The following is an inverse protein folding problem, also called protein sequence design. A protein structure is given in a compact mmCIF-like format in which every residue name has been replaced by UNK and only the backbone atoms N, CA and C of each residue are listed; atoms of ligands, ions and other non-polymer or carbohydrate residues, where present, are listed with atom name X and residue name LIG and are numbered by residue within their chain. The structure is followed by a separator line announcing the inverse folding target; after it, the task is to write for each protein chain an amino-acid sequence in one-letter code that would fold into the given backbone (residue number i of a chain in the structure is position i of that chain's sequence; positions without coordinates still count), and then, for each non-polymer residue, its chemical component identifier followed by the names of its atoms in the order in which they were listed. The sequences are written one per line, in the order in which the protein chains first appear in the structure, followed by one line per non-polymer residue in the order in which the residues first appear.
data_IF_619860570197
#
_entry.id   IF_619860570197
#
_cell.length_a   1.000
_cell.length_b   1.000
_cell.length_c   1.000
_cell.angle_alpha   90.00
_cell.angle_beta   90.00
_cell.angle_gamma   90.00
#
_symmetry.space_group_name_H-M   'P 1'
#
loop_
_entity.id
_entity.type
_entity.pdbx_description
1 polymer ?
#
# COMPACT_ATOMS: atom_id res chain seq x y z
N UNK A 1 18.81 -21.67 -5.77
CA UNK A 1 18.51 -20.37 -6.51
C UNK A 1 16.73 -20.31 -6.40
N UNK A 2 16.11 -19.30 -6.52
CA UNK A 2 14.64 -18.93 -6.51
C UNK A 2 14.34 -18.46 -8.28
N UNK A 3 14.54 -19.22 -8.71
CA UNK A 3 14.38 -18.49 -10.36
C UNK A 3 12.84 -18.52 -10.74
N UNK A 4 12.60 -16.76 -11.08
CA UNK A 4 11.19 -16.58 -11.54
C UNK A 4 10.14 -16.54 -10.34
N UNK A 5 10.56 -16.74 -9.14
CA UNK A 5 9.43 -16.84 -8.04
C UNK A 5 9.22 -15.06 -7.31
N UNK A 6 7.70 -14.79 -8.13
CA UNK A 6 7.63 -13.35 -8.11
C UNK A 6 6.84 -13.30 -6.16
N UNK A 7 7.48 -12.58 -5.45
CA UNK A 7 6.48 -11.95 -4.41
C UNK A 7 7.60 -12.38 -3.15
N UNK A 8 7.13 -11.31 -1.98
CA UNK A 8 8.02 -11.84 -0.50
C UNK A 8 7.51 -12.62 0.10
N UNK A 9 7.86 -13.46 0.82
CA UNK A 9 7.85 -14.47 2.12
C UNK A 9 7.37 -13.67 3.23
N UNK A 10 8.21 -12.86 3.70
CA UNK A 10 8.50 -11.39 4.59
C UNK A 10 8.21 -12.97 6.05
N UNK A 11 8.32 -13.78 6.14
CA UNK A 11 9.21 -14.61 7.12
C UNK A 11 7.84 -15.34 7.53
N UNK A 12 6.51 -15.24 6.82
CA UNK A 12 5.37 -16.08 7.21
C UNK A 12 4.53 -16.72 6.30
N UNK A 13 3.97 -17.74 6.55
CA UNK A 13 3.02 -18.92 6.33
C UNK A 13 2.18 -17.90 5.25
N UNK A 14 1.72 -18.81 4.10
CA UNK A 14 0.36 -18.26 3.09
C UNK A 14 -0.46 -17.26 3.78
N UNK A 15 -1.52 -17.86 4.97
CA UNK A 15 -2.40 -17.37 5.76
C UNK A 15 -2.27 -16.17 6.25
N UNK A 16 -0.90 -16.42 6.90
CA UNK A 16 -0.44 -14.97 7.83
C UNK A 16 -0.54 -13.60 6.65
N UNK A 17 0.07 -14.40 5.80
CA UNK A 17 0.68 -13.40 5.19
C UNK A 17 -0.46 -12.31 4.20
N UNK A 18 -1.44 -13.46 3.86
CA UNK A 18 -2.82 -12.92 3.30
C UNK A 18 -3.86 -11.76 4.65
N UNK A 19 -3.12 -12.44 5.48
CA UNK A 19 -3.81 -11.51 6.78
C UNK A 19 -3.30 -10.02 6.91
N UNK A 20 -1.95 -10.21 6.84
CA UNK A 20 -0.97 -8.92 6.99
C UNK A 20 -1.05 -8.17 5.98
N UNK A 21 -1.21 -8.50 4.59
CA UNK A 21 -1.38 -7.28 3.70
C UNK A 21 -3.26 -7.10 3.43
N UNK A 22 -3.85 -7.68 4.09
CA UNK A 22 -5.45 -7.23 4.06
C UNK A 22 -5.45 -6.29 5.52
N UNK A 23 -4.81 -6.58 6.16
CA UNK A 23 -4.76 -5.19 6.97
C UNK A 23 -4.03 -4.09 6.81
N UNK A 24 -3.13 -3.86 6.39
CA UNK A 24 -2.53 -3.25 5.59
C UNK A 24 -2.81 -2.44 4.40
N UNK A 25 -3.81 -3.14 3.97
CA UNK A 25 -4.49 -2.32 2.49
C UNK A 25 -5.58 -1.74 3.31
N UNK A 26 -6.28 -2.42 4.08
CA UNK A 26 -7.42 -1.24 4.77
C UNK A 26 -6.64 -0.52 6.05
N UNK A 27 -6.04 -0.49 6.51
CA UNK A 27 -5.53 0.53 7.24
C UNK A 27 -4.83 1.69 6.46
N UNK A 28 -4.16 1.31 4.70
CA UNK A 28 -4.29 2.66 4.55
C UNK A 28 -5.19 3.27 3.33
N UNK A 29 -6.29 2.93 3.15
CA UNK A 29 -7.45 3.11 2.59
C UNK A 29 -8.15 3.74 4.07
N UNK A 30 -8.11 3.70 5.01
CA UNK A 30 -9.31 4.03 5.98
C UNK A 30 -7.93 5.36 6.90
N UNK A 31 -6.83 5.53 6.88
CA UNK A 31 -6.05 6.65 7.30
C UNK A 31 -5.26 7.51 6.56
N UNK A 32 -5.50 7.15 5.05
CA UNK A 32 -4.94 7.59 3.88
C UNK A 32 -3.61 7.26 3.89
N UNK A 33 -2.59 7.39 5.02
CA UNK A 33 -0.88 7.02 5.10
C UNK A 33 -0.92 5.71 6.07
N UNK A 34 0.12 5.29 5.81
CA UNK A 34 0.86 4.26 6.88
C UNK A 34 2.09 4.22 6.98
N UNK A 35 2.65 3.98 8.15
CA UNK A 35 4.37 3.88 8.59
C UNK A 35 4.76 2.02 8.93
N UNK A 36 5.36 1.84 7.69
CA UNK A 36 5.59 0.12 7.66
C UNK A 36 7.23 -0.08 7.48
N UNK A 37 7.74 -1.25 7.00
CA UNK A 37 9.02 -1.27 6.46
C UNK A 37 8.99 -1.58 5.01
N UNK A 38 10.15 -0.95 4.28
CA UNK A 38 10.11 -1.20 3.09
C UNK A 38 9.75 -2.10 2.20
N UNK A 39 10.01 -3.55 2.80
CA UNK A 39 9.31 -4.81 2.23
C UNK A 39 8.22 -4.74 2.18
N UNK A 40 7.75 -4.10 3.55
CA UNK A 40 5.94 -4.55 3.35
C UNK A 40 4.82 -3.66 2.42
N UNK A 41 5.57 -2.54 2.65
CA UNK A 41 5.12 -1.43 1.65
C UNK A 41 5.14 -1.60 0.11
N UNK A 42 6.19 -2.05 -0.23
CA UNK A 42 6.69 -2.57 -1.98
C UNK A 42 5.69 -4.11 -2.18
N UNK A 43 5.48 -4.65 -1.21
CA UNK A 43 4.57 -5.97 -0.86
C UNK A 43 3.35 -5.70 -1.59
N UNK A 44 2.32 -4.85 -0.70
CA UNK A 44 1.42 -4.21 -0.88
C UNK A 44 1.18 -3.48 -1.67
N UNK A 45 1.83 -2.65 -2.75
CA UNK A 45 1.95 -1.53 -3.84
C UNK A 45 1.09 -2.33 -4.78
N UNK A 46 1.42 -3.73 -5.54
CA UNK A 46 0.98 -4.54 -6.45
C UNK A 46 -0.71 -4.66 -6.04
N UNK A 47 -0.58 -4.87 -5.04
CA UNK A 47 -2.79 -5.02 -4.65
C UNK A 47 -3.30 -3.99 -4.52
N UNK A 48 -2.73 -2.78 -3.98
CA UNK A 48 -3.25 -1.44 -3.75
C UNK A 48 -3.91 -0.98 -5.33
N UNK A 49 -2.68 -0.86 -6.21
CA UNK A 49 -3.39 -0.63 -7.38
C UNK A 49 -4.26 -1.21 -8.18
N UNK A 50 -4.21 -2.85 -7.91
CA UNK A 50 -5.18 -3.56 -8.55
C UNK A 50 -6.57 -3.05 -7.75
N UNK A 51 -6.98 -3.18 -6.40
CA UNK A 51 -7.82 -3.08 -6.23
C UNK A 51 -8.91 -1.82 -6.63
N UNK A 52 -8.23 -0.42 -6.98
CA UNK A 52 -8.66 0.85 -7.20
C UNK A 52 -8.73 0.77 -8.52
N UNK A 53 -7.96 0.00 -9.57
CA UNK A 53 -8.16 -0.39 -10.94
C UNK A 53 -9.78 -1.36 -11.17
N UNK A 54 -9.62 -2.07 -10.62
CA UNK A 54 -10.70 -2.72 -10.05
C UNK A 54 -12.03 -2.03 -9.33
N UNK A 55 -11.96 -1.55 -9.05
CA UNK A 55 -13.44 -0.40 -8.41
C UNK A 55 -13.31 0.64 -8.99
N UNK A 56 -12.97 1.31 -9.60
CA UNK A 56 -12.63 2.03 -11.05
C UNK A 56 -13.72 1.89 -12.37
N UNK A 57 -13.15 0.24 -12.29
CA UNK A 57 -13.96 -0.43 -13.40
C UNK A 57 -15.69 -0.60 -13.07
N UNK A 58 -15.86 -0.80 -11.85
CA UNK A 58 -16.95 -1.81 -10.95
C UNK A 58 -17.93 -0.76 -10.72
N UNK A 59 -17.48 0.64 -11.10
CA UNK A 59 -18.76 2.15 -10.28
C UNK A 59 -18.86 1.68 -9.01
N UNK A 60 -18.42 0.95 -7.94
CA UNK A 60 -19.23 0.75 -7.26
C UNK A 60 -19.72 1.66 -6.18
N UNK A 61 -20.62 1.64 -5.55
CA UNK A 61 -21.06 2.82 -4.60
C UNK A 61 -20.81 2.99 -3.27
N UNK A 62 -19.89 2.28 -3.18
CA UNK A 62 -18.44 1.96 -1.76
C UNK A 62 -17.97 3.40 -1.49
N UNK A 63 -18.22 3.87 -0.29
CA UNK A 63 -18.22 4.86 -0.06
C UNK A 63 -16.60 5.21 0.04
N UNK A 64 -15.96 4.27 0.26
CA UNK A 64 -14.15 4.51 0.49
C UNK A 64 -13.78 4.60 -1.16
N UNK A 65 -14.11 3.94 -2.27
CA UNK A 65 -14.35 4.16 -3.85
C UNK A 65 -14.68 5.60 -3.97
N UNK A 66 -15.54 6.40 -3.63
CA UNK A 66 -15.94 7.53 -3.84
C UNK A 66 -15.48 8.66 -3.45
N UNK A 67 -14.86 8.82 -1.75
CA UNK A 67 -13.96 9.66 -1.49
C UNK A 67 -12.73 9.42 -2.06
N UNK A 68 -12.23 8.28 -2.38
CA UNK A 68 -10.48 8.25 -2.87
C UNK A 68 -10.63 8.25 -4.42
N UNK A 69 -11.92 7.90 -5.03
CA UNK A 69 -10.93 7.97 -6.50
C UNK A 69 -11.08 8.97 -7.18
N UNK A 70 -11.63 10.30 -6.89
CA UNK A 70 -12.10 11.66 -7.58
C UNK A 70 -10.55 12.49 -6.65
N UNK A 71 -9.92 11.76 -5.62
CA UNK A 71 -8.36 12.49 -5.34
C UNK A 71 -7.15 12.04 -5.88
N UNK A 72 -7.34 11.07 -6.61
CA UNK A 72 -6.51 10.16 -7.99
C UNK A 72 -6.60 10.32 -9.46
N UNK A 73 -7.80 11.14 -9.50
CA UNK A 73 -8.01 11.86 -11.31
C UNK A 73 -7.98 10.39 -12.20
N UNK A 74 -7.31 10.73 -13.57
CA UNK A 74 -7.35 10.05 -14.22
C UNK A 74 -5.87 9.13 -14.41
N UNK A 75 -5.55 8.91 -13.54
CA UNK A 75 -3.98 8.24 -13.27
C UNK A 75 -4.42 6.69 -13.48
N UNK A 76 -3.64 6.04 -14.26
CA UNK A 76 -3.96 4.81 -14.87
C UNK A 76 -3.13 4.04 -13.78
N UNK A 77 -2.26 4.42 -13.52
CA UNK A 77 -1.04 3.34 -12.38
C UNK A 77 -0.59 4.35 -11.47
N UNK A 78 -0.05 3.73 -10.19
CA UNK A 78 0.79 4.15 -9.42
C UNK A 78 -0.22 5.40 -8.30
N UNK A 79 -0.98 4.95 -7.48
CA UNK A 79 -2.01 5.50 -6.71
C UNK A 79 -1.26 5.74 -5.26
N UNK A 80 -0.10 5.00 -4.84
CA UNK A 80 0.43 4.84 -3.72
C UNK A 80 2.55 5.68 -4.06
N UNK A 81 2.52 6.74 -2.72
CA UNK A 81 3.78 7.36 -2.66
C UNK A 81 4.62 6.39 -1.07
N UNK A 82 5.36 5.90 -1.62
CA UNK A 82 6.58 5.67 -0.60
C UNK A 82 7.82 6.38 0.03
N UNK A 83 7.46 6.84 1.15
CA UNK A 83 9.13 7.94 1.27
C UNK A 83 9.86 6.95 2.33
N UNK A 84 10.54 7.46 2.53
CA UNK A 84 12.23 7.07 3.25
C UNK A 84 11.75 7.78 4.45
N UNK A 85 12.38 7.07 5.80
CA UNK A 85 11.29 7.91 7.12
C UNK A 85 13.13 7.95 7.69
N UNK A 86 13.17 6.59 7.74
CA UNK A 86 14.70 6.31 8.35
C UNK A 86 14.55 4.91 8.94
N UNK A 87 15.91 4.26 9.36
CA UNK A 87 15.95 2.82 9.86
C UNK A 87 15.22 2.83 11.29
N UNK A 88 14.94 1.62 11.78
CA UNK A 88 13.65 1.86 12.68
C UNK A 88 14.95 1.53 13.94
N UNK A 89 14.73 2.41 15.14
CA UNK A 89 16.03 1.98 16.70
C UNK A 89 15.51 0.31 17.13
N UNK A 90 16.64 -0.67 16.91
CA UNK A 90 16.39 -1.85 17.43
C UNK A 90 16.55 -2.25 16.42
N UNK A 91 16.39 -3.15 15.47
CA UNK A 91 16.17 -4.07 14.46
C UNK A 91 16.84 -3.36 12.86
N UNK A 92 17.25 -1.48 13.06
CA UNK A 92 17.71 -1.08 11.71
C UNK A 92 17.07 -1.00 10.27
N UNK A 93 15.77 -1.66 10.81
CA UNK A 93 14.66 -2.05 9.06
C UNK A 93 13.83 -0.69 8.87
N UNK A 94 14.81 -0.38 7.76
CA UNK A 94 14.29 0.68 6.65
C UNK A 94 12.83 1.00 6.84
N UNK A 95 12.20 2.16 7.63
CA UNK A 95 11.03 2.70 7.60
C UNK A 95 10.96 3.41 6.52
N UNK A 96 9.08 3.38 5.72
CA UNK A 96 8.56 4.21 4.86
C UNK A 96 6.98 4.80 5.39
N UNK A 97 7.15 5.88 5.41
CA UNK A 97 5.63 6.44 4.84
C UNK A 97 5.19 6.28 3.26
N UNK A 98 4.00 4.86 3.39
CA UNK A 98 3.19 4.84 2.59
C UNK A 98 2.06 5.58 2.35
N UNK A 99 1.79 6.24 1.21
CA UNK A 99 0.95 7.37 1.18
C UNK A 99 -0.04 6.99 0.09
N UNK A 100 -1.26 6.95 -0.35
CA UNK A 100 -2.66 7.30 -1.32
C UNK A 100 -1.95 8.55 -1.44
N UNK A 101 -1.90 9.09 -2.89
CA UNK A 101 -2.00 10.20 -3.78
C UNK A 101 -3.03 10.96 -3.18
N UNK A 102 -2.52 12.77 -3.18
CA UNK A 102 -3.73 13.25 -2.81
C UNK A 102 -3.88 12.97 -1.18
N UNK A 103 -3.55 12.49 -0.50
CA UNK A 103 -3.35 11.99 1.15
C UNK A 103 -1.84 12.78 1.41
N UNK A 104 -1.29 13.28 0.78
CA UNK A 104 -0.15 13.80 0.92
C UNK A 104 0.04 15.02 2.24
N UNK A 105 0.62 14.18 3.48
CA UNK A 105 1.25 15.51 4.75
C UNK A 105 2.42 16.14 3.77
N UNK A 106 2.63 17.26 3.12
CA UNK A 106 3.27 18.26 3.08
C UNK A 106 4.55 18.04 4.05
N UNK A 107 5.47 17.99 4.06
CA UNK A 107 6.85 17.76 4.68
C UNK A 107 7.26 19.44 3.88
N UNK A 108 6.84 20.23 5.41
CA UNK A 108 7.35 21.12 5.84
C UNK A 108 9.28 21.13 6.10
#
# INVERSE_FOLDING_TARGET
MRHRVYGKHLGRDIDQRQALFKTLVRSLFLHGTIQTSETKAKAIKGLVDKIINSAKKKNTQDKLVRVILPKLGDRTSGFTSIVRIGPRQGDQTTMVKMSLIGAEVHKK
#
